data_IF_606759132668
#
_entry.id   IF_606759132668
#
_cell.length_a   1.000
_cell.length_b   1.000
_cell.length_c   1.000
_cell.angle_alpha   90.00
_cell.angle_beta   90.00
_cell.angle_gamma   90.00
#
_symmetry.space_group_name_H-M   'P 1'
#
loop_
_entity.id
_entity.type
_entity.pdbx_description
1 polymer ?
#
# COMPACT_ATOMS: atom_id res chain seq x y z
N UNK A 1 31.65 -40.98 19.56
CA UNK A 1 31.98 -40.85 18.08
C UNK A 1 31.58 -41.39 17.15
N UNK A 2 30.14 -41.41 16.46
CA UNK A 2 29.25 -42.32 15.69
C UNK A 2 29.17 -41.64 14.29
N UNK A 3 29.47 -41.91 13.35
CA UNK A 3 29.71 -41.31 11.89
C UNK A 3 28.26 -41.45 11.53
N UNK A 4 28.02 -40.16 10.81
CA UNK A 4 27.23 -39.84 9.71
C UNK A 4 27.07 -40.50 8.71
N UNK A 5 26.08 -41.15 8.00
CA UNK A 5 26.05 -40.89 6.68
C UNK A 5 24.83 -40.21 6.36
N UNK A 6 25.02 -39.29 5.36
CA UNK A 6 23.53 -38.41 4.98
C UNK A 6 23.54 -38.88 3.28
N UNK A 7 22.36 -39.54 2.95
CA UNK A 7 21.92 -39.77 1.53
C UNK A 7 21.48 -39.05 0.85
N UNK A 8 22.42 -37.76 0.03
CA UNK A 8 21.96 -36.92 -0.66
C UNK A 8 20.92 -37.35 -2.12
N UNK A 9 20.01 -37.17 -2.06
CA UNK A 9 19.17 -37.26 -3.31
C UNK A 9 19.22 -36.28 -4.14
N UNK A 10 19.85 -35.56 -5.19
CA UNK A 10 19.09 -34.76 -6.27
C UNK A 10 18.80 -35.69 -7.38
N UNK A 11 17.21 -34.36 -7.18
CA UNK A 11 16.06 -34.64 -8.32
C UNK A 11 15.76 -33.54 -9.39
N UNK A 12 16.49 -33.28 -10.27
CA UNK A 12 16.60 -32.69 -11.63
C UNK A 12 14.75 -32.77 -11.90
N UNK A 13 14.12 -31.81 -11.92
CA UNK A 13 13.09 -31.96 -12.78
C UNK A 13 13.14 -30.41 -14.07
N UNK A 14 13.35 -31.27 -14.88
CA UNK A 14 12.89 -29.85 -16.38
C UNK A 14 12.00 -29.83 -16.35
N UNK A 15 11.56 -28.30 -17.38
CA UNK A 15 10.85 -28.11 -17.90
C UNK A 15 9.77 -28.28 -18.32
N UNK A 16 8.97 -27.14 -18.70
CA UNK A 16 7.80 -27.13 -19.13
C UNK A 16 7.12 -25.69 -19.20
N UNK A 17 7.73 -25.44 -20.62
CA UNK A 17 7.02 -23.84 -21.33
C UNK A 17 5.93 -24.59 -22.16
N UNK A 18 4.13 -23.44 -22.09
CA UNK A 18 3.34 -23.91 -22.86
C UNK A 18 3.12 -22.36 -22.54
N UNK A 19 3.41 -21.53 -24.10
CA UNK A 19 2.46 -20.35 -24.42
C UNK A 19 1.46 -20.96 -25.01
N UNK A 20 -0.03 -20.76 -24.36
CA UNK A 20 -1.25 -21.06 -25.37
C UNK A 20 -1.31 -19.90 -26.09
N UNK A 21 -0.92 -19.77 -27.80
CA UNK A 21 -1.63 -18.58 -28.36
C UNK A 21 -3.34 -18.91 -28.12
N UNK A 22 -3.76 -17.53 -28.15
CA UNK A 22 -5.25 -16.54 -28.29
C UNK A 22 -5.63 -16.85 -29.69
N UNK A 23 -6.65 -16.76 -30.14
CA UNK A 23 -6.72 -16.98 -31.44
C UNK A 23 -7.54 -15.11 -32.05
N UNK A 24 -6.88 -15.08 -33.13
CA UNK A 24 -7.65 -13.34 -33.28
C UNK A 24 -8.61 -13.34 -34.03
N UNK A 25 -9.30 -12.55 -33.48
CA UNK A 25 -10.43 -12.78 -34.22
C UNK A 25 -11.02 -11.38 -34.86
N UNK A 26 -11.02 -12.01 -35.77
CA UNK A 26 -12.04 -11.16 -37.16
C UNK A 26 -13.36 -10.23 -36.80
N UNK A 27 -13.51 -8.52 -37.38
CA UNK A 27 -14.51 -7.90 -36.66
C UNK A 27 -15.01 -7.76 -38.16
N UNK A 28 -16.08 -8.69 -38.31
CA UNK A 28 -17.52 -8.85 -39.25
C UNK A 28 -17.84 -7.72 -39.21
N UNK A 29 -17.70 -6.45 -40.32
CA UNK A 29 -18.85 -5.51 -40.25
C UNK A 29 -19.79 -5.91 -40.95
N UNK A 30 -21.40 -5.23 -40.84
CA UNK A 30 -22.17 -5.35 -41.29
C UNK A 30 -22.69 -4.07 -41.69
N UNK A 31 -22.82 -3.26 -43.07
CA UNK A 31 -23.20 -2.25 -43.52
C UNK A 31 -24.60 -1.66 -42.98
N UNK A 32 -24.87 -1.00 -41.94
CA UNK A 32 -26.43 -0.55 -42.05
C UNK A 32 -26.53 0.77 -42.80
N UNK A 33 -27.81 0.30 -43.40
CA UNK A 33 -28.34 1.22 -44.45
C UNK A 33 -28.77 2.55 -43.56
N UNK A 34 -28.37 4.04 -44.00
CA UNK A 34 -28.69 4.87 -42.86
C UNK A 34 -29.87 5.49 -44.03
N UNK A 35 -31.29 5.82 -43.18
CA UNK A 35 -32.33 6.30 -43.68
C UNK A 35 -32.25 7.89 -43.48
N UNK A 36 -32.28 8.53 -44.68
CA UNK A 36 -32.24 10.07 -44.51
C UNK A 36 -33.89 10.26 -43.93
N UNK A 37 -34.39 10.88 -43.54
CA UNK A 37 -35.45 11.83 -43.21
C UNK A 37 -35.08 12.79 -42.73
N UNK A 38 -35.57 14.45 -42.71
CA UNK A 38 -35.25 15.41 -42.66
C UNK A 38 -36.36 16.00 -41.38
N UNK A 39 -35.95 15.46 -40.40
CA UNK A 39 -37.29 16.16 -39.53
C UNK A 39 -37.49 17.45 -39.05
N UNK A 40 -38.91 18.40 -39.10
CA UNK A 40 -39.33 19.40 -39.20
C UNK A 40 -38.89 19.70 -37.38
N UNK A 41 -38.29 21.33 -37.96
CA UNK A 41 -37.79 21.94 -36.42
C UNK A 41 -39.10 22.19 -35.68
N UNK A 42 -39.02 21.31 -34.43
CA UNK A 42 -40.09 21.00 -33.52
C UNK A 42 -39.27 22.45 -32.65
N UNK A 43 -39.95 23.53 -32.14
CA UNK A 43 -39.65 24.54 -31.44
C UNK A 43 -39.17 24.12 -29.92
N UNK A 44 -37.74 24.35 -29.65
CA UNK A 44 -37.18 23.69 -28.46
C UNK A 44 -38.35 24.33 -27.21
N UNK A 45 -38.13 23.55 -26.11
CA UNK A 45 -39.01 23.54 -25.11
C UNK A 45 -37.29 24.05 -24.06
N UNK A 46 -37.67 25.58 -23.68
CA UNK A 46 -36.68 25.46 -22.61
C UNK A 46 -36.01 24.87 -21.46
N UNK A 47 -34.75 23.93 -21.97
CA UNK A 47 -33.94 22.87 -20.79
C UNK A 47 -34.05 23.67 -19.95
N UNK A 48 -34.53 22.82 -18.64
CA UNK A 48 -34.36 23.43 -17.24
C UNK A 48 -33.11 23.29 -17.49
N UNK A 49 -32.46 24.63 -16.18
CA UNK A 49 -31.00 24.79 -16.23
C UNK A 49 -30.76 23.80 -15.62
N UNK A 50 -29.59 23.16 -15.24
CA UNK A 50 -28.66 22.11 -14.44
C UNK A 50 -28.49 22.53 -13.41
N UNK A 51 -29.03 22.10 -12.02
CA UNK A 51 -29.27 22.30 -10.64
C UNK A 51 -27.08 22.07 -10.84
N UNK A 52 -26.30 23.50 -10.27
CA UNK A 52 -25.15 22.97 -9.75
C UNK A 52 -24.50 21.62 -9.00
N UNK A 53 -24.08 20.87 -9.35
CA UNK A 53 -23.80 19.54 -8.30
C UNK A 53 -22.58 19.93 -7.40
N UNK A 54 -23.01 19.32 -6.40
CA UNK A 54 -21.86 20.17 -5.12
C UNK A 54 -20.34 19.37 -5.55
N UNK A 55 -19.15 20.36 -5.56
CA UNK A 55 -18.04 20.01 -5.64
C UNK A 55 -17.65 19.30 -4.44
N UNK A 56 -17.20 17.89 -4.80
CA UNK A 56 -16.62 17.12 -3.62
C UNK A 56 -15.36 17.55 -2.74
N UNK A 57 -14.96 17.91 -2.26
CA UNK A 57 -13.78 18.62 -1.46
C UNK A 57 -12.51 17.37 -1.66
N UNK A 58 -11.90 17.63 -2.03
CA UNK A 58 -10.50 16.62 -2.02
C UNK A 58 -9.09 16.73 -1.46
N UNK A 59 -8.59 15.97 -1.07
CA UNK A 59 -6.94 16.34 -0.40
C UNK A 59 -6.09 15.22 -1.41
N UNK A 60 -5.62 16.18 -1.41
CA UNK A 60 -3.99 15.64 -2.34
C UNK A 60 -2.59 15.00 -1.26
N UNK A 61 -2.73 14.21 -1.04
CA UNK A 61 -1.62 13.47 -0.26
C UNK A 61 -0.56 13.03 -0.88
N UNK A 62 0.83 13.51 -0.39
CA UNK A 62 1.88 13.08 -0.83
C UNK A 62 2.77 12.54 0.30
N UNK A 63 3.18 11.21 -0.22
CA UNK A 63 4.14 10.76 0.93
C UNK A 63 5.39 11.37 0.67
N UNK A 64 6.66 11.53 1.67
CA UNK A 64 8.06 12.25 1.15
C UNK A 64 8.77 11.22 2.24
N UNK A 65 9.62 10.11 1.80
CA UNK A 65 10.46 9.06 2.18
C UNK A 65 11.86 10.27 2.77
N UNK A 66 12.09 9.95 4.09
CA UNK A 66 13.51 10.58 4.83
C UNK A 66 14.29 9.35 4.97
N UNK A 67 15.44 8.92 4.32
CA UNK A 67 16.13 7.66 4.55
C UNK A 67 16.47 7.16 3.50
N UNK A 68 17.12 5.78 3.80
CA UNK A 68 18.34 5.04 2.75
C UNK A 68 16.79 4.38 1.93
N UNK A 69 15.98 4.18 1.16
CA UNK A 69 14.87 3.93 0.69
C UNK A 69 14.91 4.19 -0.89
N UNK A 70 15.85 3.45 -1.95
CA UNK A 70 15.64 4.11 -2.95
C UNK A 70 14.85 3.43 -3.97
N UNK A 71 14.32 2.09 -3.59
CA UNK A 71 13.38 1.15 -4.60
C UNK A 71 11.83 1.17 -3.77
N UNK A 72 11.65 1.65 -2.85
CA UNK A 72 10.57 1.87 -2.39
C UNK A 72 9.22 1.91 -3.06
N UNK A 73 8.03 1.22 -3.32
CA UNK A 73 7.18 1.52 -3.61
C UNK A 73 5.86 1.48 -2.45
N UNK A 74 5.03 2.42 -2.63
CA UNK A 74 3.78 2.74 -2.23
C UNK A 74 2.78 2.46 -2.81
N UNK A 75 1.75 1.80 -1.53
CA UNK A 75 0.61 1.61 -2.68
C UNK A 75 -0.47 2.78 -1.31
N UNK A 76 -1.68 3.23 -1.64
CA UNK A 76 -2.69 4.06 -0.60
C UNK A 76 -3.62 2.61 -0.58
N UNK A 77 -4.35 2.44 0.85
CA UNK A 77 -5.76 1.79 0.62
C UNK A 77 -6.55 2.42 1.44
N UNK A 78 -8.04 2.49 0.82
CA UNK A 78 -8.96 3.40 2.08
C UNK A 78 -9.76 1.99 2.18
N UNK A 79 -10.48 1.87 3.49
CA UNK A 79 -11.44 0.93 3.70
C UNK A 79 -12.59 1.96 4.14
N UNK A 80 -13.70 0.91 3.71
CA UNK A 80 -15.50 2.57 3.07
C UNK A 80 -16.42 0.58 3.93
N UNK A 81 -16.50 0.85 4.49
CA UNK A 81 -17.86 0.12 5.26
C UNK A 81 -17.30 -1.74 5.45
N UNK A 82 -16.50 -1.43 6.10
CA UNK A 82 -15.56 -2.61 6.54
C UNK A 82 -14.61 -3.74 5.38
N UNK A 83 -14.60 -2.71 3.93
CA UNK A 83 -13.81 -3.40 2.98
C UNK A 83 -12.96 -2.11 2.50
N UNK A 84 -11.86 -3.03 2.65
CA UNK A 84 -10.18 -2.27 2.23
C UNK A 84 -9.96 -2.67 0.59
N UNK A 85 -9.68 -1.67 0.09
CA UNK A 85 -9.39 -1.58 -1.12
C UNK A 85 -8.07 -0.62 -1.59
N UNK A 86 -7.58 -1.11 -2.34
CA UNK A 86 -6.39 0.19 -3.25
C UNK A 86 -6.59 1.15 -3.72
N UNK A 87 -5.89 2.14 -3.23
CA UNK A 87 -6.64 3.71 -3.63
C UNK A 87 -5.56 4.11 -5.06
N UNK A 88 -6.04 4.36 -5.97
CA UNK A 88 -5.39 4.43 -7.43
C UNK A 88 -4.68 3.48 -6.96
N UNK A 89 -3.27 3.64 -7.87
CA UNK A 89 -1.92 3.03 -8.86
C UNK A 89 -0.84 3.11 -7.55
N UNK A 90 -0.84 2.21 -7.03
CA UNK A 90 0.70 2.34 -6.52
C UNK A 90 1.51 3.08 -7.21
N UNK A 91 2.55 3.82 -6.54
CA UNK A 91 3.96 4.73 -7.12
C UNK A 91 5.28 4.15 -6.11
N UNK A 92 5.92 4.16 -7.37
CA UNK A 92 7.77 3.93 -6.56
C UNK A 92 8.50 5.17 -5.85
N UNK A 93 8.99 5.12 -5.41
CA UNK A 93 9.54 6.22 -5.07
C UNK A 93 10.89 7.01 -5.93
N UNK A 94 11.46 6.41 -6.75
CA UNK A 94 12.30 6.73 -7.96
C UNK A 94 11.59 7.43 -8.85
N UNK A 95 10.64 7.79 -9.29
CA UNK A 95 10.01 8.31 -10.54
C UNK A 95 9.69 10.28 -9.48
N UNK A 96 9.43 9.68 -8.60
CA UNK A 96 8.93 11.28 -7.80
C UNK A 96 8.31 10.35 -6.43
N UNK A 97 8.06 11.59 -5.35
CA UNK A 97 7.13 11.66 -4.41
C UNK A 97 5.65 10.60 -5.07
N UNK A 98 5.71 10.07 -3.89
CA UNK A 98 3.72 9.36 -4.11
C UNK A 98 2.87 10.17 -3.59
N UNK A 99 1.99 10.27 -4.50
CA UNK A 99 1.16 11.22 -4.28
C UNK A 99 -0.48 10.51 -4.63
N UNK A 100 -1.55 10.55 -3.95
CA UNK A 100 -3.12 10.63 -4.42
C UNK A 100 -3.61 11.57 -3.72
N UNK A 101 -5.12 11.65 -4.95
CA UNK A 101 -5.99 13.42 -4.54
C UNK A 101 -7.00 12.18 -4.47
N UNK A 102 -7.45 12.31 -3.02
CA UNK A 102 -8.61 11.33 -2.46
C UNK A 102 -10.03 12.77 -1.43
N UNK A 103 -10.78 12.12 -2.37
CA UNK A 103 -11.90 12.39 -1.22
C UNK A 103 -11.75 13.09 0.06
N UNK A 104 -11.60 14.32 0.67
CA UNK A 104 -10.93 14.92 2.01
C UNK A 104 -11.89 13.30 2.65
N UNK A 105 -13.05 13.16 2.94
CA UNK A 105 -14.01 12.51 3.47
C UNK A 105 -13.44 10.93 3.92
N UNK A 106 -12.91 10.45 3.33
CA UNK A 106 -11.94 9.27 2.68
C UNK A 106 -10.73 9.04 3.52
N UNK A 107 -10.16 10.41 4.06
CA UNK A 107 -8.52 10.04 4.30
C UNK A 107 -8.75 9.27 5.78
N UNK A 108 -9.77 9.59 6.15
CA UNK A 108 -9.61 9.16 7.83
C UNK A 108 -9.52 7.62 8.31
N UNK A 109 -9.90 6.93 7.06
CA UNK A 109 -9.65 5.42 7.02
C UNK A 109 -8.85 4.98 5.68
N UNK A 110 -7.90 5.79 5.81
CA UNK A 110 -6.65 5.50 5.09
C UNK A 110 -5.40 4.66 6.02
N UNK A 111 -4.92 3.52 4.92
CA UNK A 111 -3.34 3.28 5.57
C UNK A 111 -2.53 3.22 4.15
N UNK A 112 -1.21 2.88 4.54
CA UNK A 112 0.00 3.34 3.33
C UNK A 112 0.54 1.84 3.26
N UNK A 113 0.54 0.84 2.53
CA UNK A 113 1.21 -0.15 2.30
C UNK A 113 2.64 -0.04 2.25
N UNK A 114 3.67 -0.50 2.41
CA UNK A 114 5.29 -0.81 1.86
C UNK A 114 5.37 -2.06 0.70
N UNK A 115 5.73 -2.35 -0.26
CA UNK A 115 5.17 -3.61 -0.96
C UNK A 115 7.24 -3.82 -1.31
N UNK A 116 8.47 -3.59 -0.95
CA UNK A 116 9.46 -3.63 -1.64
C UNK A 116 10.21 -4.90 -1.09
N UNK A 117 9.77 -5.94 -0.10
CA UNK A 117 9.51 -6.83 0.17
C UNK A 117 9.04 -7.78 -0.20
N UNK A 118 9.57 -9.06 -0.50
CA UNK A 118 8.21 -10.11 -1.15
C UNK A 118 7.47 -10.63 0.36
N UNK A 119 6.14 -11.36 0.09
CA UNK A 119 5.09 -11.15 1.17
C UNK A 119 5.69 -12.07 1.50
N UNK A 120 6.11 -11.87 3.30
CA UNK A 120 6.74 -13.34 4.56
C UNK A 120 5.52 -12.88 5.21
N UNK A 121 4.94 -14.13 5.18
CA UNK A 121 3.77 -14.91 5.97
C UNK A 121 4.56 -14.90 7.27
N UNK A 122 5.55 -15.49 7.04
CA UNK A 122 6.38 -16.47 8.16
C UNK A 122 7.22 -15.67 9.23
N UNK A 123 7.57 -15.02 8.86
CA UNK A 123 8.42 -13.63 9.66
C UNK A 123 8.67 -12.10 10.04
N UNK A 124 6.76 -11.59 10.33
CA UNK A 124 6.85 -10.26 10.56
C UNK A 124 7.81 -9.41 9.68
N UNK A 125 7.99 -9.22 8.57
CA UNK A 125 8.37 -7.96 7.75
C UNK A 125 7.21 -7.14 7.83
N UNK A 126 7.79 -5.80 8.25
CA UNK A 126 6.17 -4.82 7.79
C UNK A 126 6.19 -4.81 6.26
N UNK A 127 4.96 -4.41 6.46
CA UNK A 127 4.26 -4.47 4.87
C UNK A 127 3.92 -3.04 5.13
N UNK A 128 3.71 -2.32 6.06
CA UNK A 128 2.56 -0.97 6.54
C UNK A 128 3.14 -0.05 7.17
N UNK A 129 3.31 1.13 6.36
CA UNK A 129 3.64 2.45 7.30
C UNK A 129 3.29 2.64 8.81
N UNK A 130 3.63 2.70 9.58
CA UNK A 130 3.29 2.94 11.15
C UNK A 130 2.64 4.23 10.97
N UNK A 131 1.68 4.78 11.63
CA UNK A 131 1.04 6.52 11.56
C UNK A 131 1.28 6.79 12.81
N UNK A 132 0.61 6.14 14.21
CA UNK A 132 1.10 6.24 15.37
C UNK A 132 1.54 5.11 16.37
N UNK A 133 2.12 5.56 17.55
CA UNK A 133 2.60 4.55 18.18
C UNK A 133 1.96 4.94 19.19
N UNK A 134 1.59 3.42 20.28
CA UNK A 134 0.59 3.54 21.37
C UNK A 134 1.38 4.49 22.50
N UNK A 135 0.70 5.61 23.19
CA UNK A 135 1.84 6.27 24.06
C UNK A 135 2.63 7.05 23.70
N UNK A 136 2.89 7.33 22.37
CA UNK A 136 3.23 8.78 21.64
C UNK A 136 2.51 9.71 21.25
N UNK A 137 2.99 11.09 21.26
CA UNK A 137 1.58 12.12 20.97
C UNK A 137 2.04 12.06 19.43
N UNK A 138 0.62 12.45 18.56
CA UNK A 138 0.70 13.20 17.59
C UNK A 138 1.53 14.25 17.31
N UNK A 139 2.09 14.60 16.16
CA UNK A 139 3.71 14.97 15.36
C UNK A 139 5.10 14.68 16.40
N UNK A 140 4.99 14.31 17.27
CA UNK A 140 5.96 13.29 17.98
C UNK A 140 7.33 12.92 16.27
N UNK A 141 8.42 13.57 16.66
CA UNK A 141 9.87 13.08 15.44
C UNK A 141 9.98 12.10 16.04
N UNK A 142 10.05 10.56 15.68
CA UNK A 142 10.76 9.38 15.73
C UNK A 142 12.28 9.25 15.23
N UNK A 143 13.00 8.70 16.13
CA UNK A 143 14.53 8.05 15.27
C UNK A 143 14.27 6.62 15.71
N UNK A 144 14.52 5.88 14.40
CA UNK A 144 14.32 4.50 13.89
C UNK A 144 14.64 4.04 15.33
N UNK A 145 16.00 3.82 16.37
CA UNK A 145 15.90 3.43 17.45
C UNK A 145 14.69 3.63 18.56
N UNK A 146 14.30 4.65 18.38
CA UNK A 146 12.75 5.10 19.53
C UNK A 146 11.19 4.40 18.92
N UNK A 147 11.65 4.34 17.85
CA UNK A 147 10.44 3.73 16.79
C UNK A 147 10.54 1.64 16.89
N UNK A 148 11.67 1.47 17.12
CA UNK A 148 11.76 -0.27 17.20
C UNK A 148 12.02 -0.53 18.75
N UNK A 149 11.68 0.40 19.49
CA UNK A 149 10.88 -0.11 20.67
C UNK A 149 9.83 -0.23 21.30
N UNK A 150 9.17 0.27 20.12
CA UNK A 150 7.44 0.33 20.89
C UNK A 150 6.90 -1.33 20.49
N UNK A 151 5.98 -0.99 20.70
CA UNK A 151 5.40 -2.66 21.12
C UNK A 151 3.94 -2.46 20.25
N UNK A 152 3.36 -1.73 20.45
CA UNK A 152 2.36 -1.37 19.58
C UNK A 152 2.12 -0.16 18.41
N UNK A 153 1.42 0.08 17.51
CA UNK A 153 1.69 0.86 16.32
C UNK A 153 0.02 0.52 15.94
N UNK A 154 -0.30 1.70 14.90
CA UNK A 154 -1.53 1.66 14.25
C UNK A 154 -0.76 2.13 12.48
N UNK A 155 -1.48 1.55 11.58
CA UNK A 155 -1.59 1.97 10.31
C UNK A 155 -2.58 2.93 9.77
N UNK A 156 -3.94 3.24 10.74
CA UNK A 156 -4.91 3.65 10.22
C UNK A 156 -4.81 5.48 10.54
N UNK A 157 -4.76 5.92 9.41
CA UNK A 157 -5.02 7.60 9.70
C UNK A 157 -5.76 8.22 10.06
N UNK A 158 -5.88 8.89 11.01
CA UNK A 158 -6.92 9.76 11.75
C UNK A 158 -7.48 10.97 10.54
N UNK A 159 -6.81 10.89 9.74
CA UNK A 159 -7.39 11.44 8.43
C UNK A 159 -7.22 13.38 8.54
N UNK A 160 -7.37 13.85 7.17
CA UNK A 160 -6.98 15.37 7.74
C UNK A 160 -8.21 16.22 6.48
N UNK A 161 -8.25 17.44 7.19
CA UNK A 161 -9.21 18.79 6.42
C UNK A 161 -8.39 19.22 5.22
N UNK A 162 -7.37 19.23 5.09
CA UNK A 162 -5.88 20.04 4.44
C UNK A 162 -6.81 19.46 2.94
N UNK A 163 -6.35 20.71 2.18
CA UNK A 163 -6.45 20.34 0.57
C UNK A 163 -5.13 19.52 0.48
N UNK A 164 -3.91 20.07 1.19
CA UNK A 164 -2.85 19.18 0.55
C UNK A 164 -2.55 18.49 1.97
N UNK A 165 -1.98 17.76 2.05
CA UNK A 165 -0.95 17.23 3.22
C UNK A 165 0.25 15.88 3.07
N UNK A 166 1.44 16.11 3.39
CA UNK A 166 2.51 15.60 3.03
C UNK A 166 2.85 14.72 4.47
N UNK A 167 3.09 13.69 4.18
CA UNK A 167 3.50 12.48 5.44
C UNK A 167 5.02 12.28 5.30
N UNK A 168 5.84 12.44 6.05
CA UNK A 168 7.21 12.23 6.16
C UNK A 168 7.36 10.90 6.39
N UNK A 169 7.80 9.99 5.78
CA UNK A 169 7.95 8.89 6.04
C UNK A 169 9.28 8.50 6.43
N UNK A 170 9.95 8.09 7.10
CA UNK A 170 10.90 7.28 7.80
C UNK A 170 11.17 5.85 7.53
N UNK A 171 12.06 5.44 6.24
CA UNK A 171 12.23 3.85 6.06
C UNK A 171 13.56 3.91 6.60
N UNK A 172 13.99 2.68 7.15
CA UNK A 172 15.56 2.82 8.22
C UNK A 172 15.66 1.00 7.79
N UNK A 173 17.16 0.51 7.63
CA UNK A 173 17.15 -0.67 7.71
C UNK A 173 17.49 -0.68 9.35
N UNK A 174 17.27 -2.16 10.10
CA UNK A 174 17.45 -2.32 11.15
C UNK A 174 17.92 -3.69 11.20
N UNK A 175 18.67 -3.71 12.23
CA UNK A 175 19.11 -5.64 12.31
C UNK A 175 18.29 -5.79 13.34
N UNK A 176 17.61 -7.41 13.16
CA UNK A 176 16.62 -8.40 14.07
C UNK A 176 16.93 -9.09 13.88
N UNK A 177 16.78 -10.18 15.44
CA UNK A 177 17.28 -11.67 15.25
C UNK A 177 16.34 -12.23 13.97
N UNK A 178 17.40 -13.45 13.53
CA UNK A 178 16.81 -14.37 12.17
C UNK A 178 15.95 -15.51 12.77
N UNK A 179 14.94 -15.57 12.81
CA UNK A 179 13.88 -16.50 13.02
C UNK A 179 14.02 -17.47 12.53
N UNK A 180 14.94 -17.75 10.93
CA UNK A 180 14.99 -18.82 10.10
C UNK A 180 15.75 -19.99 10.90
N UNK A 181 14.87 -21.32 11.36
CA UNK A 181 16.06 -22.25 12.03
C UNK A 181 16.88 -23.13 11.07
N UNK A 182 16.90 -22.60 9.28
CA UNK A 182 17.73 -22.44 8.42
C UNK A 182 18.94 -21.79 8.00
N UNK A 183 18.62 -20.81 8.45
CA UNK A 183 19.63 -19.85 8.33
C UNK A 183 20.11 -18.89 9.73
N UNK A 184 19.50 -18.80 10.79
CA UNK A 184 19.78 -18.21 12.20
C UNK A 184 21.29 -18.73 12.65
N UNK A 185 21.39 -19.97 12.63
CA UNK A 185 22.94 -20.26 12.91
C UNK A 185 24.32 -19.96 11.98
N UNK A 186 23.75 -18.94 11.56
CA UNK A 186 25.16 -18.79 9.97
C UNK A 186 25.02 -17.70 9.74
N UNK A 187 23.48 -16.78 9.96
CA UNK A 187 22.96 -15.69 9.77
C UNK A 187 22.16 -15.09 11.01
N UNK A 188 22.96 -15.01 12.06
CA UNK A 188 22.14 -14.80 13.78
C UNK A 188 20.94 -13.24 13.50
N UNK A 189 21.95 -12.56 12.79
CA UNK A 189 20.46 -11.18 12.61
C UNK A 189 20.96 -11.03 11.21
N UNK A 190 18.88 -10.67 10.56
CA UNK A 190 18.86 -10.31 8.97
C UNK A 190 18.48 -8.60 9.12
N UNK A 191 18.81 -8.22 8.20
CA UNK A 191 17.97 -7.02 7.77
C UNK A 191 16.84 -6.89 7.60
N UNK A 192 15.96 -5.52 8.54
CA UNK A 192 14.46 -5.48 8.73
C UNK A 192 14.32 -3.72 7.99
N UNK A 193 13.81 -3.56 6.82
CA UNK A 193 13.34 -2.49 6.55
C UNK A 193 12.15 -1.43 7.91
N UNK A 194 12.54 -1.12 8.59
CA UNK A 194 11.23 -0.43 10.07
C UNK A 194 10.62 0.56 9.03
N UNK A 195 9.35 0.96 8.49
CA UNK A 195 8.85 2.54 8.37
C UNK A 195 7.76 3.15 8.58
N UNK A 196 7.82 4.13 9.46
CA UNK A 196 6.94 4.69 9.77
C UNK A 196 6.31 6.38 9.79
N UNK A 197 5.55 6.81 10.13
CA UNK A 197 5.26 8.66 10.21
C UNK A 197 6.30 8.88 11.10
N UNK A 198 7.39 9.99 11.00
CA UNK A 198 7.87 10.89 11.60
C UNK A 198 7.35 12.40 10.92
N UNK A 199 7.02 13.43 11.57
CA UNK A 199 6.15 13.13 12.96
C UNK A 199 4.97 12.74 12.27
N UNK A 200 4.94 12.04 13.56
CA UNK A 200 3.35 10.79 13.59
C UNK A 200 1.81 11.99 13.37
N UNK A 201 1.38 10.96 12.75
CA UNK A 201 0.16 11.82 12.44
C UNK A 201 -0.86 11.55 12.73
N UNK A 202 -1.07 10.54 13.67
CA UNK A 202 -2.54 10.14 14.26
C UNK A 202 -3.13 9.31 14.13
N UNK A 203 -3.80 8.11 15.06
CA UNK A 203 -4.43 7.56 14.51
C UNK A 203 -6.20 7.25 14.35
N UNK A 204 -6.46 6.78 13.59
CA UNK A 204 -7.99 6.24 13.60
C UNK A 204 -8.35 5.15 13.50
N UNK A 205 -7.71 4.05 14.21
CA UNK A 205 -8.01 2.80 14.32
C UNK A 205 -7.43 1.98 15.66
N UNK A 206 -7.06 0.91 15.73
CA UNK A 206 -7.03 -0.12 16.83
C UNK A 206 -5.54 -0.07 16.61
N UNK A 207 -4.87 -0.23 18.11
CA UNK A 207 -3.10 -0.35 18.28
C UNK A 207 -2.85 -1.86 17.82
N UNK A 208 -2.09 -2.34 17.31
CA UNK A 208 -1.51 -3.26 16.95
C UNK A 208 -0.28 -4.02 17.53
N UNK A 209 -0.27 -5.13 17.58
CA UNK A 209 1.47 -5.60 18.28
C UNK A 209 2.40 -5.37 16.96
N UNK A 210 3.54 -4.35 17.42
CA UNK A 210 4.48 -4.21 16.40
C UNK A 210 5.71 -5.26 16.27
N UNK A 211 6.58 -5.90 15.30
CA UNK A 211 7.02 -6.29 15.54
C UNK A 211 8.95 -5.87 15.31
N UNK A 212 9.61 -5.19 16.58
CA UNK A 212 10.73 -3.97 16.26
C UNK A 212 10.37 -2.81 16.17
N UNK A 213 8.94 -2.24 15.80
CA UNK A 213 8.32 -1.27 15.87
C UNK A 213 7.53 -1.22 14.33
N UNK A 214 7.90 -2.46 14.06
CA UNK A 214 7.53 -2.24 11.89
C UNK A 214 5.65 -3.44 12.68
N UNK A 215 4.89 -3.15 11.66
CA UNK A 215 3.25 -3.52 11.81
C UNK A 215 3.67 -4.63 9.90
N UNK A 216 3.67 -6.04 10.23
CA UNK A 216 3.21 -6.77 9.11
C UNK A 216 1.64 -6.98 9.51
N UNK A 217 1.23 -7.61 8.42
CA UNK A 217 -0.02 -7.78 8.36
C UNK A 217 -0.19 -9.10 6.98
N UNK A 218 -1.06 -9.91 7.08
CA UNK A 218 -1.13 -11.17 5.99
C UNK A 218 -2.33 -10.89 5.24
N UNK A 219 -2.86 -9.60 4.92
CA UNK A 219 -3.82 -9.26 4.25
C UNK A 219 -3.84 -7.74 3.47
N UNK A 220 -5.19 -7.38 3.72
CA UNK A 220 -5.21 -5.87 3.36
C UNK A 220 -5.13 -5.33 4.55
N UNK A 221 -5.03 -4.44 4.61
CA UNK A 221 -4.95 -3.38 6.09
C UNK A 221 -6.61 -2.28 5.89
N UNK A 222 -7.00 -3.08 7.01
CA UNK A 222 -8.17 -2.72 7.30
C UNK A 222 -8.06 -1.53 8.76
N UNK A 223 -9.08 -0.40 8.40
CA UNK A 223 -9.29 0.28 9.17
C UNK A 223 -10.76 0.54 9.47
N UNK A 224 -10.73 1.11 11.05
CA UNK A 224 -12.20 0.94 11.25
C UNK A 224 -13.57 1.87 10.31
#
# INVERSE_FOLDING_TARGET
MRTVVVLMLLALVATGCSKKSEPIQTPTGTPTVTNSQTPTPTAATPTPSATPQPTVATTTITLKVVGGCRDCFFQAYTTVNGVTKPYGQGQGWLSAPPKWVVPTKFTHNMSFGYTDLPPDDTNGNPTVVVVQYQGVAVGTVLTAAQAQTKKFGSWCWNGTTKKTFTIQVRAATIKVPNTDPTTSGVEPLKDQVLVYASPLIGNGGTFHSTFYGGLGISGTPECP
#
